data_IF_500099484224
#
_entry.id   IF_500099484224
#
_cell.length_a   1.000
_cell.length_b   1.000
_cell.length_c   1.000
_cell.angle_alpha   90.00
_cell.angle_beta   90.00
_cell.angle_gamma   90.00
#
_symmetry.space_group_name_H-M   'P 1'
#
loop_
_entity.id
_entity.type
_entity.pdbx_description
1 polymer ?
#
# COMPACT_ATOMS: atom_id res chain seq x y z
N UNK A 1 -8.74 -7.23 -63.02
CA UNK A 1 -7.77 -8.52 -62.75
C UNK A 1 -6.58 -7.40 -62.59
N UNK A 2 -6.07 -7.53 -61.05
CA UNK A 2 -5.56 -8.45 -60.33
C UNK A 2 -5.70 -7.90 -58.73
N UNK A 3 -6.26 -8.47 -57.64
CA UNK A 3 -5.95 -8.01 -56.13
C UNK A 3 -4.45 -8.11 -56.27
N UNK A 4 -3.90 -7.41 -55.13
CA UNK A 4 -2.76 -7.07 -54.22
C UNK A 4 -3.91 -6.87 -52.70
N UNK A 5 -3.50 -8.08 -52.06
CA UNK A 5 -3.69 -8.36 -51.01
C UNK A 5 -3.41 -7.52 -49.60
N UNK A 6 -3.63 -6.94 -48.94
CA UNK A 6 -3.00 -6.49 -47.08
C UNK A 6 -2.85 -7.31 -46.38
N UNK A 7 -1.69 -7.60 -46.19
CA UNK A 7 -1.62 -8.03 -44.91
C UNK A 7 -1.94 -7.30 -43.48
N UNK A 8 -2.74 -8.22 -43.45
CA UNK A 8 -3.53 -8.31 -41.76
C UNK A 8 -2.63 -8.68 -40.80
N UNK A 9 -1.96 -8.07 -40.18
CA UNK A 9 -1.43 -8.92 -38.78
C UNK A 9 0.32 -8.40 -38.56
N UNK A 10 0.00 -7.43 -37.66
CA UNK A 10 0.64 -7.68 -35.97
C UNK A 10 -0.07 -6.28 -35.46
N UNK A 11 -1.02 -7.11 -34.10
CA UNK A 11 -1.80 -6.42 -32.97
C UNK A 11 -0.91 -7.29 -32.19
N UNK A 12 0.19 -6.56 -31.66
CA UNK A 12 0.62 -6.93 -30.46
C UNK A 12 1.33 -6.29 -29.69
N UNK A 13 0.51 -5.83 -28.68
CA UNK A 13 1.54 -4.40 -27.86
C UNK A 13 2.01 -3.30 -27.80
N UNK A 14 1.15 -2.00 -28.33
CA UNK A 14 1.07 -1.24 -28.82
C UNK A 14 0.82 -0.02 -27.39
N UNK A 15 1.08 -0.75 -26.33
CA UNK A 15 0.58 0.39 -24.74
C UNK A 15 1.75 0.66 -24.94
N UNK A 16 1.62 2.21 -25.25
CA UNK A 16 2.77 3.59 -25.24
C UNK A 16 1.60 3.81 -23.51
N UNK A 17 2.28 2.90 -22.30
CA UNK A 17 2.09 3.42 -20.95
C UNK A 17 3.08 5.02 -21.06
N UNK A 18 2.72 5.88 -20.56
CA UNK A 18 3.49 7.30 -20.14
C UNK A 18 4.08 6.78 -18.83
N UNK A 19 5.26 7.20 -18.81
CA UNK A 19 5.97 7.16 -18.01
C UNK A 19 5.73 6.92 -16.19
N UNK A 20 5.26 6.05 -15.77
CA UNK A 20 4.26 5.84 -14.66
C UNK A 20 5.87 5.66 -13.95
N UNK A 21 5.85 7.27 -13.26
CA UNK A 21 7.24 7.15 -12.00
C UNK A 21 7.18 5.89 -11.68
N UNK A 22 9.02 5.78 -11.51
CA UNK A 22 9.89 4.49 -11.18
C UNK A 22 9.54 3.78 -10.04
N UNK A 23 8.34 3.69 -9.83
CA UNK A 23 7.78 2.72 -8.49
C UNK A 23 7.43 1.63 -9.32
N UNK A 24 9.24 0.79 -8.41
CA UNK A 24 9.31 -0.98 -9.21
C UNK A 24 8.63 -1.37 -8.07
N UNK A 25 7.79 -2.25 -9.15
CA UNK A 25 7.02 -3.46 -8.11
C UNK A 25 7.75 -3.99 -7.58
N UNK A 26 8.03 -4.38 -6.39
CA UNK A 26 8.37 -5.57 -5.86
C UNK A 26 7.41 -7.02 -5.81
N UNK A 27 8.26 -7.88 -6.61
CA UNK A 27 7.31 -9.18 -6.28
C UNK A 27 8.71 -9.96 -5.63
N UNK A 28 8.11 -10.29 -4.43
CA UNK A 28 8.58 -11.39 -3.99
C UNK A 28 8.74 -12.96 -4.07
N UNK A 29 9.65 -13.68 -3.02
CA UNK A 29 10.12 -14.94 -3.28
C UNK A 29 9.31 -15.34 -2.44
N UNK A 30 8.98 -14.88 -1.66
CA UNK A 30 7.90 -15.29 -0.37
C UNK A 30 6.56 -14.42 -0.49
N UNK A 31 5.42 -14.38 0.07
CA UNK A 31 4.12 -13.96 0.05
C UNK A 31 4.31 -13.40 1.81
N UNK A 32 3.52 -12.55 2.34
CA UNK A 32 3.24 -11.93 3.32
C UNK A 32 2.41 -13.13 4.08
N UNK A 33 3.08 -13.52 5.52
CA UNK A 33 2.21 -14.18 6.42
C UNK A 33 1.69 -13.00 7.69
N UNK A 34 0.59 -13.62 8.49
CA UNK A 34 0.21 -12.91 9.02
C UNK A 34 0.97 -12.76 10.26
N UNK A 35 2.10 -13.42 10.59
CA UNK A 35 3.16 -13.11 11.99
C UNK A 35 4.10 -12.70 11.00
N UNK A 36 4.19 -12.53 10.26
CA UNK A 36 5.28 -11.24 9.34
C UNK A 36 4.45 -9.68 9.84
N UNK A 37 3.43 -9.51 9.78
CA UNK A 37 1.97 -8.82 9.83
C UNK A 37 1.99 -7.87 12.02
N UNK A 38 3.06 -6.99 11.79
CA UNK A 38 3.20 -6.08 13.04
C UNK A 38 3.17 -4.13 13.00
N UNK A 39 2.04 -4.30 12.83
CA UNK A 39 1.97 -2.87 13.22
C UNK A 39 2.02 -2.37 14.50
N UNK A 40 2.68 -0.54 14.05
CA UNK A 40 3.41 0.10 15.21
C UNK A 40 3.55 1.25 14.64
N UNK A 41 3.48 2.54 15.86
CA UNK A 41 3.31 3.61 15.89
C UNK A 41 1.53 4.24 15.11
N UNK A 42 1.53 5.76 15.28
CA UNK A 42 0.25 5.99 14.68
C UNK A 42 -0.07 5.86 13.22
N UNK A 43 -1.47 5.58 13.78
CA UNK A 43 -2.81 4.94 12.17
C UNK A 43 -2.69 6.80 11.22
N UNK A 44 -2.08 6.92 10.52
CA UNK A 44 -2.21 8.13 9.97
C UNK A 44 -3.38 8.43 9.08
N UNK A 45 -4.16 9.22 8.99
CA UNK A 45 -5.65 9.27 8.34
C UNK A 45 -4.98 10.13 7.35
N UNK A 46 -5.39 9.83 6.10
CA UNK A 46 -5.45 10.00 4.66
C UNK A 46 -6.19 10.63 3.50
N UNK A 47 -7.20 11.06 3.87
CA UNK A 47 -8.52 11.23 3.02
C UNK A 47 -9.50 10.43 3.74
N UNK A 48 -9.46 9.40 3.03
CA UNK A 48 -10.76 8.26 3.01
C UNK A 48 -9.69 6.67 3.32
N UNK A 49 -8.24 7.29 3.11
CA UNK A 49 -7.51 6.15 3.40
C UNK A 49 -6.49 6.35 5.04
N UNK A 50 -6.62 4.90 5.34
CA UNK A 50 -5.82 4.83 6.84
C UNK A 50 -4.43 4.35 6.27
N UNK A 51 -3.70 5.38 6.77
CA UNK A 51 -1.79 4.17 6.65
C UNK A 51 -1.83 3.66 7.63
N UNK A 52 -1.45 2.87 7.53
CA UNK A 52 -0.95 1.94 8.95
C UNK A 52 0.48 1.59 8.47
N UNK A 53 1.69 1.86 9.72
CA UNK A 53 2.97 1.39 9.49
C UNK A 53 3.18 -0.18 10.11
N UNK A 54 3.75 -0.50 8.94
CA UNK A 54 3.86 -1.36 9.32
C UNK A 54 5.46 -2.10 9.61
N UNK A 55 5.61 -2.51 11.23
CA UNK A 55 7.42 -2.86 11.34
C UNK A 55 7.83 -4.04 10.93
N UNK A 56 8.73 -3.95 10.00
CA UNK A 56 9.60 -5.27 9.42
C UNK A 56 10.73 -5.99 10.32
N UNK A 57 10.04 -7.04 11.21
CA UNK A 57 9.72 -8.22 11.92
C UNK A 57 11.16 -8.76 10.79
N UNK A 58 11.02 -9.25 9.72
CA UNK A 58 11.47 -10.19 9.31
C UNK A 58 12.72 -9.63 8.02
N UNK A 59 13.69 -10.24 7.29
CA UNK A 59 14.51 -9.93 6.44
C UNK A 59 13.49 -9.66 4.97
N UNK A 60 14.05 -8.33 5.22
CA UNK A 60 12.84 -7.87 3.77
C UNK A 60 13.86 -8.05 2.57
N UNK A 61 15.34 -8.52 2.34
CA UNK A 61 16.15 -8.92 1.25
C UNK A 61 15.02 -10.21 0.71
N UNK A 62 15.08 -10.98 1.55
CA UNK A 62 14.12 -12.19 1.51
C UNK A 62 12.47 -12.12 1.04
N UNK A 63 12.42 -11.32 1.74
CA UNK A 63 10.46 -11.28 0.98
C UNK A 63 10.61 -10.38 -0.35
N UNK A 64 11.23 -9.04 -0.31
CA UNK A 64 10.87 -8.09 -1.73
C UNK A 64 11.90 -8.47 -2.57
N UNK A 65 13.03 -9.12 -2.13
CA UNK A 65 14.01 -9.51 -3.08
C UNK A 65 14.99 -7.90 -3.21
N UNK A 66 14.66 -7.00 -2.46
CA UNK A 66 15.18 -5.50 -1.90
C UNK A 66 17.02 -5.73 -1.06
N UNK A 67 18.11 -5.42 -1.93
CA UNK A 67 19.45 -5.44 -1.01
C UNK A 67 19.17 -4.18 -0.07
N UNK A 68 18.24 -4.53 1.28
CA UNK A 68 18.07 -3.27 1.77
C UNK A 68 18.91 -3.72 3.36
N UNK A 69 18.94 -5.22 4.06
CA UNK A 69 19.51 -5.43 5.23
C UNK A 69 20.99 -6.16 4.88
N UNK A 70 21.69 -5.51 4.05
CA UNK A 70 23.38 -6.05 3.63
C UNK A 70 23.87 -5.20 5.60
N UNK A 71 24.56 -5.57 6.10
CA UNK A 71 25.23 -5.91 7.46
C UNK A 71 25.99 -4.13 7.43
N UNK A 72 26.04 -3.89 6.19
CA UNK A 72 26.65 -2.68 5.85
C UNK A 72 25.82 -1.21 6.01
N UNK A 73 25.03 -1.47 5.92
CA UNK A 73 23.95 -0.09 5.49
C UNK A 73 22.58 -0.11 6.62
N UNK A 74 23.26 0.74 7.25
CA UNK A 74 21.71 1.11 8.35
C UNK A 74 20.48 1.80 7.62
N UNK A 75 20.13 0.96 6.52
CA UNK A 75 19.22 1.75 5.70
C UNK A 75 17.70 0.83 6.39
N UNK A 76 16.51 1.65 6.48
CA UNK A 76 15.44 0.60 6.90
C UNK A 76 14.16 0.94 6.18
N UNK A 77 13.22 -0.26 5.76
CA UNK A 77 12.46 -0.52 5.51
C UNK A 77 10.99 0.08 5.85
N UNK A 78 10.49 1.16 5.79
CA UNK A 78 8.96 1.55 6.30
C UNK A 78 7.85 0.91 5.11
N UNK A 79 7.03 -0.02 5.66
CA UNK A 79 5.99 -0.71 5.09
C UNK A 79 4.81 0.32 5.71
N UNK A 80 4.42 1.16 4.93
CA UNK A 80 2.59 1.29 4.97
C UNK A 80 1.05 0.55 4.17
N UNK A 81 0.43 0.21 4.86
CA UNK A 81 -0.66 -0.26 4.93
C UNK A 81 -1.92 0.38 4.45
N UNK A 82 -2.10 0.95 3.67
CA UNK A 82 -3.44 1.09 3.24
C UNK A 82 -4.61 0.86 3.49
N UNK A 83 -5.34 1.13 3.99
CA UNK A 83 -7.07 0.94 4.92
C UNK A 83 -7.98 1.75 3.62
N UNK A 84 -8.36 1.17 3.34
CA UNK A 84 -9.94 2.14 2.44
C UNK A 84 -11.11 2.02 3.59
N UNK A 85 -11.11 3.28 3.75
CA UNK A 85 -12.43 3.33 4.79
C UNK A 85 -13.81 3.08 4.16
N UNK A 86 -13.63 3.33 2.52
CA UNK A 86 -14.83 3.23 2.39
C UNK A 86 -15.30 1.94 1.63
N UNK A 87 -14.84 1.53 0.98
CA UNK A 87 -14.25 -0.13 0.56
C UNK A 87 -14.57 -1.31 2.17
N UNK A 88 -14.15 -0.62 2.92
CA UNK A 88 -13.95 -1.50 4.23
C UNK A 88 -13.22 -2.15 3.86
N UNK A 89 -12.11 -1.84 3.47
CA UNK A 89 -10.98 -3.13 2.69
C UNK A 89 -9.38 -2.64 2.58
N UNK A 90 -8.25 -3.79 2.84
CA UNK A 90 -7.05 -3.34 2.54
C UNK A 90 -6.77 -3.11 1.12
N UNK A 91 -6.15 -2.04 0.86
CA UNK A 91 -5.70 -1.93 -0.68
C UNK A 91 -4.57 -2.62 -1.28
N UNK A 92 -4.96 -2.88 -2.60
CA UNK A 92 -4.27 -4.26 -3.09
C UNK A 92 -2.49 -3.60 -3.26
N UNK A 93 -2.10 -2.84 -2.89
CA UNK A 93 -0.74 -1.95 -2.87
C UNK A 93 -0.37 -1.75 -1.52
N UNK A 94 0.70 -2.44 -1.24
CA UNK A 94 1.67 -1.95 -0.45
C UNK A 94 2.68 -0.92 -0.68
N UNK A 95 2.47 0.46 0.34
CA UNK A 95 3.54 1.00 -0.26
C UNK A 95 4.60 0.88 0.79
N UNK A 96 6.26 1.08 0.25
CA UNK A 96 7.16 0.36 0.67
C UNK A 96 8.41 1.56 0.79
N UNK A 97 8.55 2.70 2.04
CA UNK A 97 9.97 3.46 1.53
C UNK A 97 11.26 3.12 1.84
N UNK A 98 11.95 2.65 0.98
CA UNK A 98 13.18 2.41 1.75
C UNK A 98 14.20 3.45 1.77
N UNK A 99 14.18 3.83 3.55
CA UNK A 99 15.14 4.89 3.71
C UNK A 99 16.28 4.83 3.77
N UNK A 100 17.07 5.26 2.60
CA UNK A 100 18.75 4.97 2.32
C UNK A 100 19.67 6.11 3.13
N UNK A 101 20.68 6.20 3.50
CA UNK A 101 21.38 7.33 4.00
C UNK A 101 21.70 8.21 3.12
N UNK A 102 21.45 8.06 1.42
CA UNK A 102 21.34 9.29 0.87
C UNK A 102 20.33 10.13 0.43
N UNK A 103 19.26 8.79 -0.12
CA UNK A 103 17.64 9.51 -0.55
C UNK A 103 17.07 7.91 -0.32
N UNK A 104 15.56 8.61 0.13
CA UNK A 104 14.45 7.70 0.03
C UNK A 104 14.31 7.47 -1.34
N UNK A 105 13.68 5.83 -1.64
CA UNK A 105 13.75 5.15 -2.49
C UNK A 105 12.17 4.60 -2.43
N UNK A 106 10.89 5.04 -3.19
CA UNK A 106 9.78 4.53 -2.38
C UNK A 106 9.50 3.67 -3.99
N UNK A 107 8.94 1.99 -2.97
CA UNK A 107 8.53 1.27 -3.50
C UNK A 107 7.19 0.65 -3.43
N UNK A 108 6.35 -0.23 -4.35
CA UNK A 108 5.21 -0.53 -3.95
C UNK A 108 5.29 -2.28 -4.57
N UNK A 109 4.43 -3.30 -3.30
CA UNK A 109 4.40 -4.11 -3.16
C UNK A 109 2.67 -4.45 -3.46
N UNK A 110 2.71 -5.53 -4.33
CA UNK A 110 1.03 -5.86 -4.67
C UNK A 110 0.86 -7.04 -3.70
N UNK A 111 -0.51 -6.56 -3.11
CA UNK A 111 -1.04 -7.77 -2.31
C UNK A 111 -2.47 -9.05 -2.44
N UNK A 112 -1.89 -9.86 -2.62
CA UNK A 112 -2.92 -10.56 -2.81
C UNK A 112 -4.13 -10.58 -1.92
N UNK A 113 -5.20 -11.23 -2.89
CA UNK A 113 -6.59 -11.29 -1.77
C UNK A 113 -6.26 -12.08 -0.30
N UNK A 114 -5.60 -12.87 -0.50
CA UNK A 114 -4.95 -13.81 0.46
C UNK A 114 -4.27 -13.02 1.80
N UNK A 115 -3.24 -12.18 1.24
CA UNK A 115 -2.63 -11.11 2.05
C UNK A 115 -3.43 -10.23 2.57
N UNK A 116 -4.52 -9.54 1.78
CA UNK A 116 -5.32 -8.56 2.34
C UNK A 116 -6.07 -9.05 3.55
N UNK A 117 -6.69 -10.04 3.30
CA UNK A 117 -7.13 -11.11 4.45
C UNK A 117 -6.21 -11.45 6.04
N UNK A 118 -5.52 -11.27 5.53
CA UNK A 118 -4.23 -11.40 6.71
C UNK A 118 -4.04 -10.05 7.78
N UNK A 119 -3.63 -8.80 6.96
CA UNK A 119 -3.56 -7.77 7.05
C UNK A 119 -4.95 -7.29 7.60
N UNK A 120 -6.22 -7.56 7.43
CA UNK A 120 -7.55 -6.67 7.64
C UNK A 120 -7.48 -7.16 9.39
N UNK A 121 -7.99 -8.40 9.70
CA UNK A 121 -8.03 -8.86 11.29
C UNK A 121 -6.99 -8.37 11.97
N UNK A 122 -5.43 -7.87 11.95
CA UNK A 122 -4.26 -7.66 12.80
C UNK A 122 -4.45 -5.97 12.34
N UNK A 123 -5.03 -4.86 11.62
CA UNK A 123 -5.52 -3.39 11.53
C UNK A 123 -6.45 -3.63 12.59
N UNK A 124 -7.44 -4.42 12.38
CA UNK A 124 -9.08 -4.34 13.43
C UNK A 124 -8.17 -4.81 14.95
N UNK A 125 -7.10 -5.50 15.21
CA UNK A 125 -6.65 -6.06 16.47
C UNK A 125 -6.22 -4.54 16.66
N UNK A 126 -5.62 -4.08 15.83
CA UNK A 126 -4.10 -2.82 16.53
C UNK A 126 -5.25 -1.63 16.89
N UNK A 127 -6.35 -0.95 15.96
CA UNK A 127 -7.39 0.00 15.95
C UNK A 127 -7.96 -0.37 17.28
N UNK A 128 -8.01 -1.65 18.18
CA UNK A 128 -9.05 -2.06 18.94
C UNK A 128 -7.99 -1.84 20.20
N UNK A 129 -6.40 -2.30 19.79
CA UNK A 129 -5.60 -1.36 21.33
C UNK A 129 -5.29 -0.36 21.16
N UNK A 130 -4.93 0.64 20.36
CA UNK A 130 -4.78 1.58 20.22
C UNK A 130 -5.90 2.95 20.35
N UNK A 131 -7.20 2.31 19.87
CA UNK A 131 -8.21 3.64 20.16
C UNK A 131 -9.75 2.99 20.92
N UNK A 132 -9.17 1.67 21.20
CA UNK A 132 -10.30 0.85 22.06
C UNK A 132 -11.52 0.80 21.37
N UNK A 133 -11.49 0.71 20.56
CA UNK A 133 -12.65 0.64 19.51
C UNK A 133 -11.86 -0.31 17.95
N UNK A 134 -13.38 -1.11 17.28
CA UNK A 134 -13.16 -1.62 16.15
C UNK A 134 -12.57 -0.83 15.11
N UNK A 135 -12.24 -1.37 13.85
CA UNK A 135 -11.49 -0.77 12.87
C UNK A 135 -12.38 -0.50 12.06
N UNK A 136 -13.65 -0.79 11.77
CA UNK A 136 -14.67 -0.64 11.20
C UNK A 136 -15.69 0.82 12.00
N UNK A 137 -15.68 0.73 13.54
CA UNK A 137 -16.04 1.90 14.43
C UNK A 137 -15.14 3.01 14.12
N UNK A 138 -13.72 3.17 14.21
CA UNK A 138 -12.85 3.96 13.71
C UNK A 138 -12.72 4.54 12.53
N UNK A 139 -13.46 3.97 11.24
CA UNK A 139 -13.48 3.88 9.99
C UNK A 139 -14.92 5.09 10.05
N UNK A 140 -15.65 5.01 11.04
CA UNK A 140 -17.04 5.66 10.80
C UNK A 140 -16.87 6.70 11.48
N UNK A 141 -16.41 6.72 12.66
CA UNK A 141 -15.84 8.09 13.56
C UNK A 141 -15.10 9.05 12.04
N UNK A 142 -14.03 8.84 11.45
CA UNK A 142 -13.18 9.00 11.29
C UNK A 142 -14.39 10.03 9.79
N UNK A 143 -15.07 9.06 8.87
CA UNK A 143 -15.63 9.65 7.71
C UNK A 143 -17.07 10.57 8.53
N UNK A 144 -17.30 10.40 9.65
CA UNK A 144 -18.57 11.53 10.23
C UNK A 144 -17.69 13.07 10.71
N UNK A 145 -16.66 12.44 11.32
CA UNK A 145 -15.65 13.76 11.37
C UNK A 145 -15.19 14.38 9.76
N UNK A 146 -15.30 13.98 8.99
CA UNK A 146 -14.59 14.70 7.64
C UNK A 146 -15.84 15.08 6.97
N UNK A 147 -17.24 14.25 7.07
CA UNK A 147 -18.54 14.97 6.77
C UNK A 147 -18.51 16.03 7.53
N UNK A 148 -18.64 16.16 8.77
CA UNK A 148 -18.05 17.74 9.66
C UNK A 148 -17.77 18.63 9.59
N UNK A 149 -15.89 18.15 8.86
CA UNK A 149 -15.30 19.27 8.93
C UNK A 149 -15.39 19.98 7.50
N UNK A 150 -15.97 19.61 6.45
CA UNK A 150 -16.71 19.35 4.99
C UNK A 150 -17.95 20.46 5.01
N UNK A 151 -18.58 19.86 6.13
CA UNK A 151 -20.19 21.48 5.97
C UNK A 151 -19.59 22.48 6.78
N UNK A 152 -18.19 22.37 7.95
CA UNK A 152 -17.74 23.64 8.71
C UNK A 152 -17.01 24.36 7.84
N UNK A 153 -16.37 24.02 6.66
CA UNK A 153 -15.48 24.67 5.53
C UNK A 153 -16.06 25.79 4.78
N UNK A 154 -17.09 25.66 4.59
CA UNK A 154 -18.06 26.95 3.68
C UNK A 154 -18.16 28.18 4.11
N UNK A 155 -17.23 29.15 4.45
CA UNK A 155 -17.45 29.98 4.71
C UNK A 155 -18.85 30.78 3.85
N UNK A 156 -19.53 31.50 4.29
CA UNK A 156 -20.41 31.90 3.66
C UNK A 156 -19.88 33.23 3.13
N UNK A 157 -19.77 33.43 2.07
CA UNK A 157 -19.53 34.85 1.52
C UNK A 157 -20.96 34.96 0.77
#
# INVERSE_FOLDING_TARGET
>A
MNHREIPTGIDETGCQTLPESQTSYLIGSRRLCAEDVSFSEDVIQNGSLLNFYMNVVFDPDKMFGTHVCTDENDDYLNLYANYDMESQTVCNELEMVLAGSDHDTEYRYRLSDAEKALLLPRMDAYCQRMMGSSLEECCRAYRKEQAEQLVQGTPMM
#
